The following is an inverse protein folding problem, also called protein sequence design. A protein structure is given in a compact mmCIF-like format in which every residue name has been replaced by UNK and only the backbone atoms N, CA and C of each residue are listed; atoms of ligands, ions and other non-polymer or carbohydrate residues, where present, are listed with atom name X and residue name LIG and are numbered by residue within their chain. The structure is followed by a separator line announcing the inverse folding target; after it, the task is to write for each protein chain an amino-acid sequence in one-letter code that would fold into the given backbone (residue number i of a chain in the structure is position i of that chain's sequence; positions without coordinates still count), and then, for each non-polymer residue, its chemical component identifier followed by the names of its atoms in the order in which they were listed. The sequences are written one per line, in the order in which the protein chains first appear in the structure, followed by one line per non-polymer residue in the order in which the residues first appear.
data_IF_098285246919
#
_entry.id   IF_098285246919
#
_cell.length_a   1.000
_cell.length_b   1.000
_cell.length_c   1.000
_cell.angle_alpha   90.00
_cell.angle_beta   90.00
_cell.angle_gamma   90.00
#
_symmetry.space_group_name_H-M   'P 1'
#
loop_
_entity.id
_entity.type
_entity.pdbx_description
1 polymer ?
#
# COMPACT_ATOMS: atom_id res chain seq x y z
N UNK A 1 -15.11 -10.03 -11.12
CA UNK A 1 -14.12 -8.68 -10.52
C UNK A 1 -13.05 -7.94 -11.74
N UNK A 2 -12.91 -6.56 -11.56
CA UNK A 2 -11.90 -5.73 -12.75
C UNK A 2 -10.77 -5.68 -11.57
N UNK A 3 -10.55 -6.04 -10.80
CA UNK A 3 -9.20 -5.79 -9.83
C UNK A 3 -8.06 -6.16 -10.44
N UNK A 4 -7.17 -4.53 -10.77
CA UNK A 4 -5.68 -5.17 -11.05
C UNK A 4 -4.97 -5.49 -10.14
N UNK A 5 -4.13 -6.39 -10.57
CA UNK A 5 -3.12 -6.50 -9.22
C UNK A 5 -1.66 -6.33 -9.79
N UNK A 6 -0.86 -5.83 -8.91
CA UNK A 6 0.61 -5.18 -9.45
C UNK A 6 1.36 -6.15 -8.35
N UNK A 7 2.07 -6.34 -8.78
CA UNK A 7 3.07 -7.60 -7.30
C UNK A 7 4.49 -7.04 -8.07
N UNK A 8 5.32 -6.76 -6.55
CA UNK A 8 6.72 -6.24 -6.50
C UNK A 8 7.35 -7.41 -5.84
N UNK A 9 8.56 -8.47 -6.33
CA UNK A 9 9.17 -9.45 -5.88
C UNK A 9 10.64 -8.51 -5.79
N UNK A 10 11.14 -8.50 -4.21
CA UNK A 10 12.76 -8.05 -4.52
C UNK A 10 13.17 -9.33 -3.93
N UNK A 11 14.67 -9.53 -4.38
CA UNK A 11 15.64 -10.02 -4.38
C UNK A 11 16.62 -9.63 -4.26
N UNK A 12 17.79 -10.23 -3.18
CA UNK A 12 19.05 -9.82 -2.48
C UNK A 12 19.90 -11.11 -2.31
N UNK A 13 20.90 -11.43 -3.11
CA UNK A 13 22.30 -12.45 -1.92
C UNK A 13 22.46 -12.13 -1.21
N UNK A 14 22.08 -12.62 0.39
CA UNK A 14 22.30 -12.34 1.82
C UNK A 14 23.63 -12.84 2.15
N UNK A 15 24.20 -14.16 1.23
CA UNK A 15 25.07 -14.85 1.42
C UNK A 15 26.58 -14.55 0.71
N UNK A 16 27.44 -14.77 1.48
CA UNK A 16 28.88 -14.39 0.70
C UNK A 16 29.05 -15.77 -0.08
N UNK A 17 28.55 -16.13 -1.48
CA UNK A 17 28.71 -17.47 -1.76
C UNK A 17 30.24 -18.13 -2.43
N UNK A 18 30.54 -19.00 -2.30
CA UNK A 18 31.88 -19.93 -2.75
C UNK A 18 31.79 -19.71 -4.45
N UNK A 19 33.12 -19.89 -4.89
CA UNK A 19 33.36 -20.17 -6.42
C UNK A 19 32.57 -20.97 -7.09
N UNK A 20 31.92 -22.60 -6.21
CA UNK A 20 31.25 -23.34 -6.88
C UNK A 20 29.58 -23.65 -6.59
N UNK A 21 29.29 -21.78 -5.89
CA UNK A 21 28.25 -21.92 -5.43
C UNK A 21 27.11 -20.73 -6.23
N UNK A 22 26.30 -21.07 -6.39
CA UNK A 22 25.49 -20.28 -7.31
C UNK A 22 23.41 -19.77 -7.06
N UNK A 23 23.06 -19.17 -7.27
CA UNK A 23 21.40 -18.67 -6.82
C UNK A 23 21.08 -18.51 -8.01
N UNK A 24 20.20 -19.55 -9.16
CA UNK A 24 19.76 -19.04 -10.12
C UNK A 24 18.29 -19.71 -10.22
N UNK A 25 17.28 -18.88 -10.60
CA UNK A 25 16.00 -19.49 -10.61
C UNK A 25 15.38 -18.43 -11.68
N UNK A 26 14.06 -19.49 -12.06
CA UNK A 26 12.94 -18.67 -12.65
C UNK A 26 11.49 -18.62 -11.91
N UNK A 27 10.55 -17.69 -12.12
CA UNK A 27 10.05 -17.34 -11.86
C UNK A 27 8.73 -17.57 -12.47
N UNK A 28 7.77 -18.76 -12.04
CA UNK A 28 6.28 -19.17 -12.81
C UNK A 28 4.96 -18.72 -12.06
N UNK A 29 3.98 -18.08 -12.77
CA UNK A 29 2.83 -17.74 -12.28
C UNK A 29 1.82 -18.60 -12.77
N UNK A 30 0.83 -19.24 -12.11
CA UNK A 30 0.06 -20.75 -12.23
C UNK A 30 0.78 -21.57 -13.39
N UNK A 31 1.94 -21.77 -13.13
CA UNK A 31 2.73 -23.14 -13.73
C UNK A 31 3.25 -22.62 -15.55
N UNK A 32 3.06 -21.32 -15.34
CA UNK A 32 3.25 -21.00 -16.52
C UNK A 32 4.42 -19.51 -16.08
N UNK A 33 5.74 -19.78 -17.14
CA UNK A 33 6.88 -19.14 -17.16
C UNK A 33 6.63 -17.81 -17.16
N UNK A 34 6.50 -16.60 -16.19
CA UNK A 34 6.07 -15.43 -15.84
C UNK A 34 7.21 -14.28 -16.37
N UNK A 35 8.67 -14.65 -15.72
CA UNK A 35 9.58 -13.48 -15.96
C UNK A 35 10.21 -14.33 -16.82
N UNK A 36 10.83 -13.78 -18.14
CA UNK A 36 11.37 -14.56 -19.16
C UNK A 36 12.88 -14.51 -18.90
N UNK A 37 13.77 -13.39 -18.03
CA UNK A 37 15.28 -13.74 -17.48
C UNK A 37 15.20 -14.98 -16.56
N UNK A 38 16.61 -15.38 -16.41
CA UNK A 38 16.65 -16.21 -15.00
C UNK A 38 16.90 -14.97 -14.25
N UNK A 39 16.39 -15.15 -12.31
CA UNK A 39 16.87 -14.27 -11.45
C UNK A 39 18.27 -14.97 -11.11
N UNK A 40 18.84 -13.90 -10.75
CA UNK A 40 20.60 -14.10 -10.33
C UNK A 40 20.82 -13.04 -9.60
N UNK A 41 20.26 -13.21 -8.13
CA UNK A 41 20.20 -12.14 -7.03
C UNK A 41 21.88 -11.75 -6.49
N UNK A 42 22.08 -10.32 -6.42
CA UNK A 42 23.31 -9.79 -6.62
C UNK A 42 23.42 -9.73 -5.01
N UNK A 43 25.00 -9.78 -4.38
CA UNK A 43 25.22 -9.46 -2.76
C UNK A 43 25.09 -8.28 -2.76
N UNK A 44 24.13 -8.18 -1.76
CA UNK A 44 23.57 -7.05 -1.07
C UNK A 44 23.40 -5.90 -1.59
N UNK A 45 22.81 -6.26 -3.25
CA UNK A 45 22.22 -5.59 -4.07
C UNK A 45 20.66 -6.41 -4.58
N UNK A 46 19.57 -5.02 -4.39
CA UNK A 46 18.04 -5.38 -4.58
C UNK A 46 18.29 -5.47 -5.96
N UNK A 47 17.34 -6.50 -6.51
CA UNK A 47 16.80 -6.63 -7.83
C UNK A 47 15.65 -6.79 -7.20
N UNK A 48 14.57 -5.72 -7.86
CA UNK A 48 12.99 -5.50 -7.95
C UNK A 48 12.21 -6.09 -9.60
N UNK A 49 11.62 -7.07 -8.99
CA UNK A 49 11.05 -7.93 -10.72
C UNK A 49 9.66 -7.26 -10.02
N UNK A 50 9.08 -6.45 -11.24
CA UNK A 50 7.51 -5.76 -10.98
C UNK A 50 6.64 -6.73 -12.23
N UNK A 51 5.45 -6.70 -12.13
CA UNK A 51 4.61 -7.20 -13.18
C UNK A 51 2.98 -6.95 -12.51
N UNK A 52 2.17 -6.70 -13.71
CA UNK A 52 1.20 -6.75 -13.30
C UNK A 52 0.19 -8.27 -13.39
N UNK A 53 -0.36 -8.66 -12.46
CA UNK A 53 -1.21 -10.08 -12.23
C UNK A 53 -2.09 -10.21 -13.19
N UNK A 54 -2.42 -10.98 -14.13
CA UNK A 54 -3.80 -11.32 -15.24
C UNK A 54 -4.89 -11.52 -14.36
N UNK A 55 -6.51 -10.52 -14.43
CA UNK A 55 -7.45 -10.39 -13.70
C UNK A 55 -8.35 -11.32 -13.60
N UNK A 56 -8.31 -12.82 -14.36
CA UNK A 56 -9.04 -14.09 -14.79
C UNK A 56 -8.89 -15.15 -13.59
N UNK A 57 -8.07 -14.90 -12.78
CA UNK A 57 -7.75 -16.17 -11.66
C UNK A 57 -8.32 -16.09 -10.14
N UNK A 58 -9.31 -16.66 -9.85
CA UNK A 58 -9.07 -17.10 -8.33
C UNK A 58 -8.36 -16.92 -7.85
N UNK A 59 -6.97 -17.76 -7.80
CA UNK A 59 -6.22 -18.00 -7.34
C UNK A 59 -4.98 -17.34 -7.92
N UNK A 60 -4.18 -17.21 -7.27
CA UNK A 60 -2.47 -16.72 -8.07
C UNK A 60 -1.56 -17.92 -7.25
N UNK A 61 -1.00 -18.86 -8.14
CA UNK A 61 0.07 -19.49 -7.29
C UNK A 61 1.35 -19.25 -8.19
N UNK A 62 2.31 -18.34 -6.85
CA UNK A 62 3.46 -17.60 -7.84
C UNK A 62 4.68 -19.21 -7.35
N UNK A 63 5.28 -19.81 -7.93
CA UNK A 63 6.11 -20.67 -7.70
C UNK A 63 7.76 -20.47 -8.55
N UNK A 64 9.00 -20.17 -7.89
CA UNK A 64 10.26 -20.08 -7.66
C UNK A 64 11.43 -21.85 -7.80
N UNK A 65 11.35 -22.00 -9.07
CA UNK A 65 11.91 -23.28 -9.88
C UNK A 65 14.05 -22.89 -9.74
N UNK A 66 14.47 -23.34 -9.16
CA UNK A 66 15.46 -23.40 -9.24
C UNK A 66 16.42 -23.78 -10.92
N UNK A 67 17.11 -23.18 -11.29
CA UNK A 67 17.83 -24.01 -12.90
C UNK A 67 18.98 -25.27 -12.61
N UNK A 68 18.76 -25.09 -13.99
CA UNK A 68 20.62 -26.55 -13.80
C UNK A 68 21.76 -25.79 -13.52
N UNK A 69 21.46 -24.30 -13.72
CA UNK A 69 22.87 -23.35 -13.15
C UNK A 69 23.41 -23.51 -11.71
N UNK A 70 22.50 -23.45 -11.24
CA UNK A 70 22.29 -23.40 -9.93
C UNK A 70 22.61 -24.50 -8.96
N UNK A 71 23.61 -23.95 -7.82
CA UNK A 71 23.63 -25.00 -6.59
C UNK A 71 22.92 -24.79 -5.86
N UNK A 72 22.39 -23.36 -5.32
CA UNK A 72 21.32 -23.28 -3.83
C UNK A 72 20.11 -23.13 -4.47
N UNK A 73 18.98 -23.22 -3.95
CA UNK A 73 17.47 -23.07 -3.79
C UNK A 73 16.97 -21.56 -4.49
N UNK A 74 15.85 -21.11 -4.77
CA UNK A 74 15.20 -19.71 -5.15
C UNK A 74 15.56 -19.30 -3.30
N UNK A 75 15.30 -17.91 -3.55
CA UNK A 75 14.70 -17.03 -2.30
C UNK A 75 14.45 -16.04 -2.61
N UNK A 76 13.57 -15.32 -2.01
CA UNK A 76 12.77 -14.32 -2.00
C UNK A 76 13.12 -13.36 -0.31
N UNK A 77 13.34 -12.27 -0.51
CA UNK A 77 13.75 -11.18 0.51
C UNK A 77 12.04 -10.40 0.71
N UNK A 78 11.62 -10.11 -0.34
CA UNK A 78 10.55 -9.03 0.29
C UNK A 78 9.15 -9.59 -1.34
N UNK A 79 7.75 -9.19 -0.91
CA UNK A 79 7.29 -9.36 -1.91
C UNK A 79 5.98 -8.22 -1.01
N UNK A 80 5.60 -7.22 -2.33
CA UNK A 80 4.56 -6.59 -2.43
C UNK A 80 3.37 -6.78 -3.06
N UNK A 81 1.85 -6.92 -2.66
CA UNK A 81 0.82 -7.19 -3.59
C UNK A 81 0.31 -5.44 -3.82
N UNK A 82 -0.05 -5.54 -4.53
CA UNK A 82 -1.26 -3.58 -4.51
C UNK A 82 -2.35 -3.95 -5.34
N UNK A 83 -3.23 -4.08 -5.14
CA UNK A 83 -4.53 -4.07 -5.62
C UNK A 83 -4.89 -2.47 -6.32
N UNK A 84 -4.85 -2.20 -7.50
CA UNK A 84 -5.64 -0.61 -8.11
C UNK A 84 -7.09 -0.77 -7.62
N UNK A 85 -7.07 0.21 -6.90
CA UNK A 85 -8.66 0.90 -6.28
C UNK A 85 -8.47 2.16 -7.35
N UNK A 86 -9.53 1.74 -8.39
CA UNK A 86 -10.32 2.93 -9.08
C UNK A 86 -11.30 3.13 -7.91
N UNK A 87 -10.62 4.90 -7.71
CA UNK A 87 -11.84 5.90 -7.45
C UNK A 87 -12.69 6.36 -8.20
N UNK A 88 -13.66 6.07 -8.30
CA UNK A 88 -14.98 6.98 -8.97
C UNK A 88 -15.53 8.00 -8.34
N UNK A 89 -15.31 7.72 -7.18
CA UNK A 89 -15.57 9.12 -6.34
C UNK A 89 -14.21 10.54 -5.83
N UNK A 90 -14.82 11.66 -6.23
CA UNK A 90 -14.00 12.48 -5.48
C UNK A 90 -12.88 12.62 -4.35
N UNK A 91 -12.07 12.89 -4.60
CA UNK A 91 -10.91 12.82 -3.56
C UNK A 91 -11.58 13.95 -2.30
N UNK A 92 -11.15 13.67 -1.21
CA UNK A 92 -11.47 14.73 -0.08
C UNK A 92 -11.91 16.34 -0.29
N UNK A 93 -12.57 16.94 0.16
CA UNK A 93 -12.05 18.59 -0.73
C UNK A 93 -10.60 18.99 0.24
N UNK A 94 -10.17 19.40 -0.15
CA UNK A 94 -8.84 20.11 0.00
C UNK A 94 -8.63 20.97 1.08
N UNK A 95 -9.75 21.52 1.70
CA UNK A 95 -9.55 22.99 3.03
C UNK A 95 -10.22 21.49 3.88
N UNK A 96 -10.70 20.80 3.83
CA UNK A 96 -10.78 19.75 4.92
C UNK A 96 -9.64 18.80 5.06
N UNK A 97 -9.10 18.69 3.59
CA UNK A 97 -7.48 17.51 3.93
C UNK A 97 -6.29 18.68 4.83
N UNK A 98 -6.52 20.00 3.94
CA UNK A 98 -5.38 20.83 4.78
C UNK A 98 -5.78 20.86 6.19
N UNK A 99 -7.18 21.06 7.04
CA UNK A 99 -7.32 21.18 8.50
C UNK A 99 -7.42 20.15 8.95
N UNK A 100 -7.61 18.80 8.66
CA UNK A 100 -7.28 17.60 9.59
C UNK A 100 -5.67 17.38 9.87
N UNK A 101 -4.96 17.53 8.54
CA UNK A 101 -3.32 16.94 8.54
C UNK A 101 -3.05 17.91 9.62
N UNK A 102 -3.44 18.99 9.39
CA UNK A 102 -2.73 20.57 10.52
C UNK A 102 -3.07 19.82 12.02
N UNK A 103 -4.37 19.17 12.03
CA UNK A 103 -4.57 18.99 13.46
C UNK A 103 -4.17 17.70 13.86
N UNK A 104 -3.79 16.48 13.19
CA UNK A 104 -3.05 15.58 12.99
C UNK A 104 -1.61 15.84 13.45
N UNK A 105 -1.22 17.00 12.83
CA UNK A 105 0.24 17.21 13.35
C UNK A 105 0.54 17.78 14.49
N UNK A 106 -0.37 18.51 14.82
CA UNK A 106 -0.73 19.53 16.12
C UNK A 106 -0.94 18.58 17.28
N UNK A 107 -1.61 17.94 17.60
CA UNK A 107 -2.27 17.09 18.60
C UNK A 107 -0.86 15.40 17.88
N UNK A 108 0.09 15.52 17.11
CA UNK A 108 0.77 14.22 17.10
C UNK A 108 -0.11 12.61 16.87
N UNK A 109 -1.25 12.75 16.71
CA UNK A 109 -2.02 12.00 16.05
C UNK A 109 -1.85 10.53 15.33
N UNK A 110 -1.26 9.28 15.96
CA UNK A 110 -0.86 8.38 15.21
C UNK A 110 -2.17 7.32 15.19
N UNK A 111 -3.10 7.26 13.89
CA UNK A 111 -3.88 6.35 13.92
C UNK A 111 -3.91 5.81 12.33
N UNK A 112 -4.86 5.62 11.99
CA UNK A 112 -4.78 4.54 10.45
C UNK A 112 -4.82 5.94 9.78
N UNK A 113 -4.42 6.99 9.70
CA UNK A 113 -4.85 8.37 9.34
C UNK A 113 -3.57 8.78 8.17
N UNK A 114 -3.65 7.84 7.13
CA UNK A 114 -2.79 7.66 6.33
C UNK A 114 -3.65 7.91 4.69
N UNK A 115 -3.20 8.62 3.77
CA UNK A 115 -3.58 8.82 2.71
C UNK A 115 -4.75 9.86 2.63
N UNK A 116 -6.03 9.69 1.69
CA UNK A 116 -7.31 10.42 2.43
C UNK A 116 -7.81 10.14 2.62
N UNK A 117 -8.66 11.35 3.80
CA UNK A 117 -9.02 11.24 5.14
C UNK A 117 -10.58 10.43 4.79
N UNK A 118 -11.15 10.88 3.23
CA UNK A 118 -12.77 10.18 3.45
C UNK A 118 -12.91 9.23 2.01
N UNK A 119 -11.68 9.50 1.23
CA UNK A 119 -11.90 8.27 0.28
C UNK A 119 -11.00 7.53 0.23
N UNK A 120 -11.14 6.45 -0.19
CA UNK A 120 -12.45 5.34 0.05
C UNK A 120 -13.23 5.28 0.72
N UNK A 121 -14.50 5.26 0.77
CA UNK A 121 -15.40 5.15 1.55
C UNK A 121 -15.01 4.18 2.65
N UNK A 122 -14.91 2.81 2.17
CA UNK A 122 -14.53 1.49 2.88
C UNK A 122 -13.33 1.89 3.74
N UNK A 123 -12.26 3.14 3.88
CA UNK A 123 -11.21 3.14 4.27
C UNK A 123 -10.75 4.80 4.88
N UNK A 124 -12.20 5.24 5.12
CA UNK A 124 -12.13 6.23 6.17
C UNK A 124 -11.54 6.18 7.63
N UNK A 125 -10.91 7.27 7.77
CA UNK A 125 -10.17 7.55 9.10
C UNK A 125 -10.81 7.24 10.07
N UNK A 126 -10.09 6.57 11.33
CA UNK A 126 -10.92 6.44 12.42
C UNK A 126 -11.41 7.75 13.39
N UNK A 127 -11.98 7.73 13.34
CA UNK A 127 -13.20 8.93 14.30
C UNK A 127 -13.77 10.33 12.93
N UNK A 128 -13.19 9.46 12.05
CA UNK A 128 -14.07 10.49 11.14
C UNK A 128 -15.20 9.75 10.55
N UNK A 129 -16.25 11.27 9.79
CA UNK A 129 -17.40 10.07 9.13
C UNK A 129 -17.25 11.70 8.06
N UNK A 130 -18.01 11.55 7.22
CA UNK A 130 -17.82 12.59 6.24
C UNK A 130 -18.96 12.11 5.03
N UNK A 131 -19.43 13.10 4.70
CA UNK A 131 -20.74 13.15 3.61
C UNK A 131 -20.12 12.62 2.24
N UNK A 132 -21.25 11.97 1.58
CA UNK A 132 -20.91 11.39 0.08
C UNK A 132 -22.47 12.02 -0.97
N UNK A 133 -21.80 13.04 -1.39
CA UNK A 133 -22.59 13.61 -2.93
C UNK A 133 -22.74 13.21 -4.15
N UNK A 134 -22.77 11.92 -4.72
CA UNK A 134 -22.32 12.09 -5.89
C UNK A 134 -21.22 12.21 -5.96
N UNK A 135 -20.71 12.95 -7.11
CA UNK A 135 -19.23 13.10 -7.53
C UNK A 135 -18.95 14.73 -6.82
N UNK A 136 -19.35 15.00 -5.90
CA UNK A 136 -19.34 15.88 -5.06
C UNK A 136 -17.56 15.48 -3.90
N UNK A 137 -16.69 16.26 -3.83
CA UNK A 137 -15.64 16.02 -2.87
C UNK A 137 -16.10 15.55 -1.16
N UNK A 138 -15.43 14.58 -0.78
CA UNK A 138 -16.49 14.03 0.41
C UNK A 138 -16.21 15.50 1.76
N UNK A 139 -16.76 15.49 2.16
CA UNK A 139 -16.61 16.60 3.56
C UNK A 139 -16.60 16.05 4.65
N UNK A 140 -15.70 16.31 5.56
CA UNK A 140 -15.61 16.24 7.08
C UNK A 140 -16.74 16.52 8.10
N UNK A 141 -17.42 15.79 7.92
CA UNK A 141 -18.65 16.03 8.99
C UNK A 141 -18.47 15.55 10.66
N UNK A 142 -17.78 14.84 10.91
CA UNK A 142 -17.67 14.25 12.32
C UNK A 142 -16.14 13.91 12.58
N UNK A 143 -15.88 14.52 13.68
CA UNK A 143 -14.24 14.63 14.28
C UNK A 143 -14.18 13.85 16.02
N UNK A 144 -14.24 12.57 15.46
CA UNK A 144 -14.39 12.10 17.20
C UNK A 144 -12.43 12.09 17.54
N UNK A 145 -11.72 12.85 18.40
CA UNK A 145 -10.61 13.05 19.65
C UNK A 145 -10.66 12.34 20.55
N UNK A 146 -11.76 12.08 20.95
CA UNK A 146 -11.67 10.99 22.45
C UNK A 146 -10.85 10.51 22.68
N UNK A 147 -10.48 9.70 24.17
CA UNK A 147 -9.03 8.82 24.20
C UNK A 147 -8.39 8.96 23.36
N UNK A 148 -7.51 10.11 23.02
CA UNK A 148 -6.40 10.44 22.29
C UNK A 148 -5.74 10.76 23.32
N UNK A 149 -6.07 11.10 24.67
CA UNK A 149 -4.91 11.86 25.60
C UNK A 149 -4.32 13.27 25.27
N UNK A 150 -5.00 13.91 24.50
CA UNK A 150 -5.12 15.32 24.38
C UNK A 150 -4.99 16.35 25.79
N UNK A 151 -3.82 17.12 25.23
CA UNK A 151 -3.44 17.83 26.48
C UNK A 151 -2.89 19.16 25.86
N UNK A 152 -3.35 20.27 26.31
CA UNK A 152 -3.13 21.93 25.84
C UNK A 152 -4.15 22.16 25.24
N UNK A 153 -3.91 23.51 24.03
CA UNK A 153 -4.72 23.65 23.42
C UNK A 153 -5.49 23.83 22.49
N UNK A 154 -6.95 23.89 22.31
CA UNK A 154 -7.29 23.88 20.70
C UNK A 154 -6.81 23.90 19.28
N UNK A 155 -6.63 23.04 18.52
CA UNK A 155 -6.35 23.72 17.14
C UNK A 155 -7.32 24.88 16.61
N UNK A 156 -7.03 25.53 16.45
CA UNK A 156 -7.90 26.66 15.27
C UNK A 156 -7.98 26.43 13.80
N UNK A 157 -7.26 25.39 13.96
CA UNK A 157 -7.70 24.31 12.19
C UNK A 157 -8.98 23.58 12.16
N UNK A 158 -9.51 23.01 13.31
CA UNK A 158 -11.11 22.89 13.71
C UNK A 158 -12.05 23.98 13.16
N UNK A 159 -12.01 25.05 12.97
CA UNK A 159 -13.13 25.83 12.42
C UNK A 159 -12.98 25.75 10.79
N UNK A 160 -11.90 25.43 10.17
CA UNK A 160 -11.68 25.05 8.23
C UNK A 160 -12.12 24.18 8.77
N UNK A 161 -13.15 23.39 9.05
CA UNK A 161 -14.35 22.11 9.30
C UNK A 161 -15.27 22.23 8.65
N UNK A 162 -15.68 23.22 7.63
CA UNK A 162 -17.25 24.12 7.77
C UNK A 162 -18.53 23.17 7.98
N UNK A 163 -17.72 22.10 7.66
CA UNK A 163 -18.82 20.76 7.09
C UNK A 163 -18.98 20.60 8.76
N UNK A 164 -18.06 20.54 9.53
CA UNK A 164 -18.57 19.74 10.85
C UNK A 164 -19.98 19.97 11.59
N UNK A 165 -20.06 18.55 11.64
CA UNK A 165 -21.61 18.82 12.88
C UNK A 165 -21.77 17.97 14.32
N UNK A 166 -20.61 17.20 14.18
CA UNK A 166 -20.13 16.51 15.39
C UNK A 166 -18.66 16.71 16.24
N UNK A 167 -17.73 16.24 17.45
CA UNK A 167 -16.62 16.89 17.42
C UNK A 167 -16.74 15.81 18.84
#
# INVERSE_FOLDING_TARGET
STDQFYIYIHFAEVQVLQANESREFQIYLNGKLWYKPPIVPKYLSTTTILGRLPDNYAEYNLSFQKTSNSTLPPIINALELYTLKHFLNSLTDEKDVAAIISIKSMYGLTRNWQGDPCSPQAYVWFGLNCSYYGYNPPRITSLNLSSSGLTGEMSTSIFNLTMIQSL
#
